data_IF_115233949096
#
_entry.id   IF_115233949096
#
_cell.length_a   1.000
_cell.length_b   1.000
_cell.length_c   1.000
_cell.angle_alpha   90.00
_cell.angle_beta   90.00
_cell.angle_gamma   90.00
#
_symmetry.space_group_name_H-M   'P 1'
#
loop_
_entity.id
_entity.type
_entity.pdbx_description
1 polymer ?
#
# COMPACT_ATOMS: atom_id res chain seq x y z
N UNK A 1 5.92 10.01 -13.02
CA UNK A 1 6.66 9.55 -12.08
C UNK A 1 5.95 8.73 -11.45
N UNK A 2 6.63 7.66 -11.01
CA UNK A 2 6.95 6.46 -10.01
C UNK A 2 6.69 6.77 -8.43
N UNK A 3 5.76 6.35 -7.83
CA UNK A 3 5.34 6.99 -6.64
C UNK A 3 6.97 6.51 -5.57
N UNK A 4 7.21 7.38 -4.90
CA UNK A 4 8.37 7.65 -4.44
C UNK A 4 7.96 6.01 -3.10
N UNK A 5 8.64 5.20 -3.16
CA UNK A 5 7.92 3.90 -2.61
C UNK A 5 8.88 2.86 -2.86
N UNK A 6 9.72 2.52 -2.37
CA UNK A 6 10.38 0.98 -2.11
C UNK A 6 10.27 0.10 -1.14
N UNK A 7 10.20 -1.29 -1.64
CA UNK A 7 10.23 -2.09 -0.69
C UNK A 7 12.04 -2.71 -1.01
N UNK A 8 12.68 -3.01 -0.05
CA UNK A 8 13.74 -3.71 0.43
C UNK A 8 13.35 -5.30 1.01
N UNK A 9 13.96 -6.53 0.05
CA UNK A 9 14.24 -7.51 0.77
C UNK A 9 15.23 -8.22 0.42
N UNK A 10 16.10 -9.58 1.34
CA UNK A 10 17.57 -10.03 0.69
C UNK A 10 16.90 -11.47 1.07
N UNK A 11 17.08 -12.39 0.04
CA UNK A 11 17.29 -13.44 -0.36
C UNK A 11 18.25 -14.47 0.11
N UNK A 12 18.86 -15.04 0.74
CA UNK A 12 20.08 -16.13 0.65
C UNK A 12 20.05 -17.27 -0.75
N UNK A 13 21.01 -17.12 -1.35
CA UNK A 13 21.39 -17.74 -2.68
C UNK A 13 22.03 -19.75 -1.81
N UNK A 14 21.30 -20.51 -2.57
CA UNK A 14 21.51 -21.89 -2.19
C UNK A 14 21.87 -22.45 -2.88
N UNK A 15 23.24 -22.04 -3.19
CA UNK A 15 24.51 -22.82 -4.22
C UNK A 15 25.44 -22.80 -3.79
N UNK A 16 26.44 -23.64 -4.34
CA UNK A 16 27.91 -23.47 -3.72
C UNK A 16 28.95 -22.24 -3.31
N UNK A 17 28.28 -21.10 -3.56
CA UNK A 17 28.93 -19.59 -3.24
C UNK A 17 27.24 -19.37 -2.50
N UNK A 18 27.63 -19.42 -1.10
CA UNK A 18 27.19 -19.02 -0.30
C UNK A 18 27.26 -17.45 -0.51
N UNK A 19 25.75 -16.79 -0.47
CA UNK A 19 25.34 -14.84 -0.47
C UNK A 19 23.85 -14.43 -0.15
N UNK A 20 23.64 -13.16 -0.31
CA UNK A 20 22.56 -12.65 -0.53
C UNK A 20 22.50 -11.69 -1.49
N UNK A 21 20.78 -12.08 -2.09
CA UNK A 21 20.63 -11.25 -3.04
C UNK A 21 19.67 -10.24 -2.56
N UNK A 22 19.98 -9.13 -2.78
CA UNK A 22 19.15 -8.28 -2.14
C UNK A 22 18.48 -7.73 -3.52
N UNK A 23 16.55 -7.71 -3.31
CA UNK A 23 15.81 -6.90 -4.17
C UNK A 23 15.45 -5.56 -3.92
N UNK A 24 15.25 -4.60 -4.92
CA UNK A 24 14.45 -3.39 -4.64
C UNK A 24 13.45 -3.81 -5.22
N UNK A 25 11.97 -3.47 -4.45
CA UNK A 25 10.74 -3.08 -5.77
C UNK A 25 9.84 -1.89 -5.41
N UNK A 26 9.45 -1.15 -6.57
CA UNK A 26 8.53 0.07 -5.99
C UNK A 26 6.93 -0.39 -6.55
N UNK A 27 6.18 0.86 -6.47
CA UNK A 27 4.70 0.37 -6.79
C UNK A 27 3.97 0.97 -7.73
N UNK A 28 3.76 0.33 -8.40
CA UNK A 28 2.99 1.28 -9.65
C UNK A 28 1.33 1.56 -9.59
N UNK A 29 1.28 2.16 -10.87
CA UNK A 29 -0.36 3.09 -10.08
C UNK A 29 -1.11 1.84 -9.56
N UNK A 30 -1.25 0.92 -9.85
CA UNK A 30 -2.62 -0.13 -9.67
C UNK A 30 -2.31 -0.64 -8.57
N UNK A 31 -1.24 -0.34 -7.41
CA UNK A 31 -0.40 -0.93 -6.33
C UNK A 31 0.18 -1.89 -6.62
N UNK A 32 0.49 -2.44 -7.42
CA UNK A 32 0.91 -3.52 -7.82
C UNK A 32 3.09 -3.27 -8.34
N UNK A 33 3.89 -4.64 -7.85
CA UNK A 33 5.15 -4.70 -8.40
C UNK A 33 5.71 -3.87 -9.35
N UNK A 34 6.94 -3.37 -9.39
CA UNK A 34 8.14 -3.25 -10.32
C UNK A 34 8.97 -3.11 -9.66
N UNK A 35 10.28 -2.97 -10.19
CA UNK A 35 11.67 -2.75 -9.74
C UNK A 35 12.17 -1.77 -10.30
N UNK A 36 12.68 -0.47 -9.63
CA UNK A 36 13.26 0.80 -10.02
C UNK A 36 14.43 0.83 -10.02
N UNK A 37 14.87 1.81 -10.71
CA UNK A 37 16.50 2.81 -10.64
C UNK A 37 16.71 4.07 -10.26
N UNK A 38 16.95 4.35 -9.04
CA UNK A 38 17.27 5.71 -8.70
C UNK A 38 16.37 6.99 -8.19
N UNK A 39 16.22 7.80 -7.26
CA UNK A 39 15.55 9.11 -7.21
C UNK A 39 14.77 8.65 -5.44
N UNK A 40 15.02 9.60 -4.50
CA UNK A 40 14.21 10.47 -3.19
C UNK A 40 13.38 8.82 -3.31
N UNK A 41 13.53 7.92 -2.34
CA UNK A 41 12.40 6.77 -1.88
C UNK A 41 11.86 6.87 -0.62
N UNK A 42 10.82 6.69 -0.38
CA UNK A 42 10.36 6.19 1.42
C UNK A 42 10.26 4.71 1.11
N UNK A 43 11.08 4.27 2.17
CA UNK A 43 11.31 2.46 2.47
C UNK A 43 9.96 2.38 3.41
N UNK A 44 8.92 1.23 2.46
CA UNK A 44 8.48 0.48 3.46
C UNK A 44 8.85 -0.68 3.99
N UNK A 45 8.97 -0.73 5.38
CA UNK A 45 9.70 -2.34 5.86
C UNK A 45 8.74 -3.15 6.02
N UNK A 46 9.06 -4.50 5.84
CA UNK A 46 7.78 -5.20 6.33
C UNK A 46 7.80 -5.51 8.15
N UNK A 47 7.81 -4.22 8.68
CA UNK A 47 7.45 -4.42 10.01
C UNK A 47 6.61 -5.02 10.61
N UNK A 48 5.43 -4.41 9.91
CA UNK A 48 3.88 -4.37 10.53
C UNK A 48 3.74 -6.61 10.56
N UNK A 49 3.86 -6.91 9.24
CA UNK A 49 3.70 -8.12 9.29
C UNK A 49 4.81 -9.08 9.83
N UNK A 50 6.04 -8.90 10.05
CA UNK A 50 6.95 -9.35 11.20
C UNK A 50 6.24 -9.08 12.42
N UNK A 51 6.02 -7.62 12.93
CA UNK A 51 4.95 -7.57 14.09
C UNK A 51 3.97 -8.60 14.04
N UNK A 52 3.11 -8.84 13.63
CA UNK A 52 2.30 -9.83 13.35
C UNK A 52 2.47 -11.00 13.64
N UNK A 53 3.49 -11.61 12.70
CA UNK A 53 3.73 -12.94 13.02
C UNK A 53 4.31 -13.01 14.32
N UNK A 54 5.47 -12.14 14.66
CA UNK A 54 5.65 -12.34 16.06
C UNK A 54 4.88 -12.23 17.64
N UNK A 55 3.98 -11.39 17.10
CA UNK A 55 3.13 -11.20 18.28
C UNK A 55 2.08 -12.40 18.06
N UNK A 56 1.55 -12.94 17.43
CA UNK A 56 0.53 -13.84 16.96
C UNK A 56 1.36 -15.44 17.61
N UNK A 57 2.58 -15.61 17.72
CA UNK A 57 3.18 -16.52 18.52
C UNK A 57 3.26 -16.81 20.20
N UNK A 58 3.00 -15.33 20.60
CA UNK A 58 3.04 -14.99 22.10
C UNK A 58 1.55 -14.95 22.53
N UNK A 59 0.78 -14.24 21.79
CA UNK A 59 -0.48 -13.93 21.53
C UNK A 59 -1.28 -14.50 20.56
N UNK A 60 -1.94 -15.88 20.57
CA UNK A 60 -2.38 -16.02 19.60
C UNK A 60 -4.30 -15.53 19.70
N UNK A 61 -4.88 -15.46 18.77
CA UNK A 61 -6.29 -15.58 18.99
C UNK A 61 -7.03 -14.61 17.55
N UNK A 62 -7.95 -14.46 17.26
CA UNK A 62 -8.39 -13.38 16.30
C UNK A 62 -8.87 -12.11 16.71
N UNK A 63 -9.50 -12.04 18.42
CA UNK A 63 -9.66 -10.74 18.41
C UNK A 63 -8.25 -9.61 18.73
N UNK A 64 -7.47 -10.51 19.67
CA UNK A 64 -6.30 -9.97 19.57
C UNK A 64 -5.58 -9.42 18.39
N UNK A 65 -5.81 -10.54 17.23
CA UNK A 65 -5.09 -9.98 15.77
C UNK A 65 -5.95 -8.93 15.37
N UNK A 66 -7.17 -8.84 15.75
CA UNK A 66 -8.28 -7.84 14.88
C UNK A 66 -7.43 -6.26 15.82
N UNK A 67 -7.60 -6.07 17.05
CA UNK A 67 -7.10 -4.99 17.57
C UNK A 67 -5.64 -4.74 17.48
N UNK A 68 -4.93 -5.53 17.66
CA UNK A 68 -3.35 -5.29 16.81
C UNK A 68 -3.43 -4.36 15.52
N UNK A 69 -4.32 -4.76 14.65
CA UNK A 69 -4.34 -4.85 13.41
C UNK A 69 -5.32 -2.91 13.82
N UNK A 70 -6.53 -2.93 13.87
CA UNK A 70 -7.04 -2.04 14.42
C UNK A 70 -5.71 -0.66 14.55
N UNK A 71 -4.94 -0.81 15.62
CA UNK A 71 -3.97 -0.03 16.25
C UNK A 71 -3.04 0.33 15.14
N UNK A 72 -2.64 -0.73 14.16
CA UNK A 72 -1.31 -0.77 12.68
C UNK A 72 -2.29 0.55 11.92
N UNK A 73 -3.60 0.07 11.93
CA UNK A 73 -4.29 0.52 10.51
C UNK A 73 -4.82 2.12 11.28
N UNK A 74 -4.62 2.32 12.69
CA UNK A 74 -5.27 3.69 12.76
C UNK A 74 -4.28 4.72 12.07
N UNK A 75 -4.98 5.86 11.37
CA UNK A 75 -4.99 6.79 10.69
C UNK A 75 -4.61 7.84 10.90
N UNK A 76 -5.26 8.42 12.51
CA UNK A 76 -4.88 9.93 13.27
C UNK A 76 -4.40 8.83 14.52
N UNK A 77 -3.49 9.72 15.26
CA UNK A 77 -2.84 9.74 16.39
C UNK A 77 -4.02 9.04 17.58
N UNK A 78 -5.06 10.06 17.69
CA UNK A 78 -6.21 9.48 18.32
C UNK A 78 -7.05 8.67 18.35
N UNK A 79 -7.19 7.99 16.78
CA UNK A 79 -7.42 6.58 16.90
C UNK A 79 -6.50 5.54 17.12
N UNK A 80 -5.10 6.07 16.93
CA UNK A 80 -4.12 5.24 17.41
C UNK A 80 -3.99 5.23 19.08
N UNK A 81 -3.90 5.72 20.12
CA UNK A 81 -4.31 6.00 21.37
C UNK A 81 -5.33 5.25 21.20
N UNK A 82 -6.21 5.35 21.05
CA UNK A 82 -7.82 4.69 21.52
C UNK A 82 -7.74 3.11 21.40
N UNK A 83 -7.30 2.71 20.17
CA UNK A 83 -6.89 1.16 19.68
C UNK A 83 -5.71 0.46 20.69
N UNK A 84 -4.71 1.42 21.02
CA UNK A 84 -3.87 0.96 22.23
C UNK A 84 -4.08 0.57 23.39
N UNK A 85 -5.19 1.39 23.64
CA UNK A 85 -5.54 1.58 25.26
C UNK A 85 -6.81 0.52 25.01
N UNK A 86 -8.27 0.21 23.69
CA UNK A 86 -8.26 -0.90 24.24
C UNK A 86 -8.06 -2.39 24.19
N UNK A 87 -6.89 -2.40 23.31
CA UNK A 87 -5.89 -3.74 23.54
C UNK A 87 -5.51 -3.71 24.81
N UNK A 88 -4.80 -2.79 25.46
CA UNK A 88 -4.70 -2.11 26.69
C UNK A 88 -6.00 -3.47 28.19
N UNK A 89 -7.21 -2.95 27.82
CA UNK A 89 -7.98 -3.28 28.83
C UNK A 89 -7.99 -4.70 27.95
N UNK A 90 -8.35 -4.89 27.03
CA UNK A 90 -8.43 -6.56 26.64
C UNK A 90 -7.48 -7.62 27.06
N UNK A 91 -6.05 -7.09 26.73
CA UNK A 91 -4.74 -8.08 27.26
C UNK A 91 -3.91 -7.10 27.77
N UNK A 92 -3.54 -6.77 28.92
CA UNK A 92 -2.27 -6.03 29.50
C UNK A 92 -1.17 -6.21 28.74
N UNK A 93 -0.97 -7.50 28.65
CA UNK A 93 0.23 -8.32 28.37
C UNK A 93 0.75 -8.24 27.00
N UNK A 94 -0.30 -7.85 25.77
CA UNK A 94 -0.33 -7.93 24.51
C UNK A 94 0.40 -6.49 23.97
N UNK A 95 -0.74 -5.81 25.29
CA UNK A 95 -0.02 -3.96 24.92
C UNK A 95 1.44 -4.01 25.18
N UNK A 96 1.63 -4.84 26.76
CA UNK A 96 2.92 -4.23 26.89
C UNK A 96 4.52 -4.80 25.61
N UNK A 97 3.94 -6.09 25.29
CA UNK A 97 4.33 -6.41 24.29
C UNK A 97 4.64 -5.62 22.85
N UNK A 98 3.42 -5.40 22.45
CA UNK A 98 3.42 -4.11 21.88
C UNK A 98 4.36 -2.48 21.97
N UNK A 99 4.11 -2.33 23.29
CA UNK A 99 4.58 -0.89 23.50
C UNK A 99 6.30 -1.77 23.37
N UNK A 100 6.95 -2.52 23.52
CA UNK A 100 8.54 -2.95 23.25
C UNK A 100 8.55 -3.05 22.03
N UNK A 101 7.99 -2.91 21.05
CA UNK A 101 7.71 -2.79 19.72
C UNK A 101 8.86 -1.29 18.98
N UNK A 102 9.33 -1.26 18.06
CA UNK A 102 9.85 0.29 17.71
C UNK A 102 9.08 0.87 17.18
N UNK A 103 9.70 2.45 17.61
CA UNK A 103 8.55 3.24 17.39
C UNK A 103 7.33 3.32 16.66
N UNK A 104 6.16 3.94 16.85
CA UNK A 104 4.85 3.62 15.80
C UNK A 104 5.28 4.35 14.67
N UNK A 105 6.07 4.99 14.33
CA UNK A 105 6.69 5.52 13.02
C UNK A 105 6.77 4.68 11.64
N UNK A 106 7.22 3.51 12.76
CA UNK A 106 7.79 2.46 11.87
C UNK A 106 6.60 1.30 10.89
N UNK A 107 5.34 1.45 12.04
CA UNK A 107 4.64 0.24 11.95
C UNK A 107 3.13 0.99 11.91
N UNK A 108 2.61 2.17 11.86
CA UNK A 108 1.18 2.65 12.01
C UNK A 108 1.14 3.83 11.21
N UNK A 109 0.26 3.95 10.46
CA UNK A 109 -0.58 4.86 9.79
C UNK A 109 -0.46 6.08 10.11
N UNK A 110 -1.11 6.47 11.43
CA UNK A 110 -0.82 7.69 12.22
C UNK A 110 0.19 8.30 12.22
N UNK A 111 1.44 7.58 11.81
CA UNK A 111 2.52 8.32 11.82
C UNK A 111 3.04 8.70 10.46
N UNK A 112 2.97 8.17 9.27
CA UNK A 112 3.22 8.17 8.25
C UNK A 112 2.73 9.70 7.45
N UNK A 113 4.11 9.79 6.39
CA UNK A 113 4.06 11.11 5.69
C UNK A 113 2.66 10.65 4.25
N UNK A 114 1.90 11.98 4.25
CA UNK A 114 0.97 11.94 2.98
C UNK A 114 1.90 12.00 1.51
N UNK A 115 2.90 12.24 1.46
CA UNK A 115 3.62 12.37 0.79
C UNK A 115 3.52 11.46 -0.28
N UNK A 116 3.65 9.55 0.07
CA UNK A 116 3.55 9.28 -0.84
C UNK A 116 2.78 8.42 -1.64
N UNK A 117 1.47 8.93 -0.70
CA UNK A 117 0.17 8.65 -1.30
C UNK A 117 -0.25 6.75 -1.98
N UNK A 118 -0.01 5.90 -0.76
CA UNK A 118 0.26 4.77 -1.10
C UNK A 118 -0.84 4.21 0.56
N UNK A 119 -1.88 3.37 -0.14
CA UNK A 119 -2.49 2.87 1.23
C UNK A 119 -1.83 1.67 1.33
N UNK A 120 -0.95 1.28 0.88
CA UNK A 120 -0.10 -0.21 1.16
C UNK A 120 0.49 -0.37 2.43
N UNK A 121 0.39 -1.19 3.07
CA UNK A 121 0.58 -1.78 4.45
C UNK A 121 1.75 -2.86 4.64
N UNK A 122 1.33 -3.59 3.38
CA UNK A 122 2.12 -5.20 3.99
C UNK A 122 3.46 -5.57 2.31
N UNK A 123 4.60 -5.60 3.05
CA UNK A 123 5.75 -6.03 1.64
C UNK A 123 4.91 -7.46 1.26
N UNK A 124 3.65 -7.52 0.44
CA UNK A 124 3.22 -9.21 -0.43
C UNK A 124 3.90 -8.40 -1.61
N UNK A 125 4.66 -7.34 -2.14
CA UNK A 125 5.54 -7.45 -2.93
C UNK A 125 6.61 -7.72 -3.10
N UNK A 126 7.51 -7.87 -1.86
CA UNK A 126 8.93 -8.41 -2.21
C UNK A 126 8.46 -9.83 -1.74
N UNK A 127 7.63 -10.85 -1.25
CA UNK A 127 7.32 -11.89 -1.33
C UNK A 127 6.98 -12.55 -2.11
N UNK A 128 6.12 -11.94 -3.25
CA UNK A 128 5.85 -12.43 -4.61
C UNK A 128 7.02 -12.06 -5.13
N UNK A 129 8.14 -11.65 -5.31
CA UNK A 129 9.15 -11.22 -6.23
C UNK A 129 10.01 -12.29 -5.86
N UNK A 130 10.06 -12.77 -4.52
CA UNK A 130 11.08 -14.24 -3.88
C UNK A 130 10.53 -15.25 -4.23
N UNK A 131 9.31 -15.21 -4.39
CA UNK A 131 8.61 -16.68 -4.72
C UNK A 131 8.72 -17.32 -6.24
N UNK A 132 9.20 -16.36 -7.11
CA UNK A 132 9.04 -16.39 -8.31
C UNK A 132 10.89 -16.42 -8.92
N UNK A 133 11.50 -16.39 -7.73
CA UNK A 133 12.90 -16.69 -7.94
C UNK A 133 13.51 -17.60 -7.52
N UNK A 134 12.37 -18.52 -6.83
CA UNK A 134 12.60 -19.70 -5.54
C UNK A 134 13.44 -20.91 -6.33
N UNK A 135 13.06 -21.23 -7.61
CA UNK A 135 13.62 -21.70 -8.22
C UNK A 135 14.82 -22.01 -9.16
N UNK A 136 15.29 -20.81 -8.73
CA UNK A 136 16.57 -20.05 -9.76
C UNK A 136 17.64 -19.76 -8.75
N UNK A 137 17.43 -19.89 -7.42
CA UNK A 137 18.59 -19.77 -6.43
C UNK A 137 19.52 -20.75 -6.03
N UNK A 138 19.20 -21.85 -6.54
CA UNK A 138 20.42 -22.70 -6.85
C UNK A 138 21.71 -22.57 -8.19
N UNK A 139 20.92 -21.57 -8.96
CA UNK A 139 21.75 -22.16 -10.16
C UNK A 139 22.94 -21.22 -9.91
N UNK A 140 23.78 -21.11 -10.66
CA UNK A 140 24.76 -20.07 -10.75
C UNK A 140 24.27 -18.88 -11.14
N UNK A 141 25.07 -17.34 -10.63
CA UNK A 141 24.30 -16.35 -10.85
C UNK A 141 23.96 -15.70 -11.87
N UNK A 142 24.70 -16.22 -13.47
CA UNK A 142 24.24 -15.86 -14.55
C UNK A 142 23.07 -16.55 -14.81
N UNK A 143 22.55 -17.58 -14.57
CA UNK A 143 21.36 -18.00 -15.00
C UNK A 143 20.20 -17.85 -13.68
N UNK A 144 20.10 -17.37 -12.50
CA UNK A 144 19.41 -16.63 -11.93
C UNK A 144 18.97 -15.03 -12.68
N UNK A 145 20.32 -14.36 -12.87
CA UNK A 145 19.65 -13.24 -13.37
C UNK A 145 19.35 -13.25 -14.68
N UNK A 146 19.40 -14.12 -15.46
CA UNK A 146 18.78 -14.85 -16.85
C UNK A 146 17.58 -15.11 -16.42
N UNK A 147 17.11 -15.49 -15.84
CA UNK A 147 15.50 -16.24 -15.12
C UNK A 147 15.43 -14.92 -14.84
N UNK A 148 15.66 -14.19 -13.85
CA UNK A 148 14.99 -12.91 -13.46
C UNK A 148 14.06 -11.88 -14.81
N UNK A 149 15.39 -11.61 -15.23
CA UNK A 149 15.18 -10.81 -16.90
C UNK A 149 14.26 -11.36 -17.50
N UNK A 150 14.19 -12.78 -18.09
CA UNK A 150 13.14 -13.56 -18.66
C UNK A 150 11.73 -12.99 -18.10
N UNK A 151 11.52 -13.21 -16.65
CA UNK A 151 10.52 -13.04 -15.52
C UNK A 151 10.00 -11.78 -15.77
N UNK A 152 10.86 -10.57 -15.87
CA UNK A 152 10.53 -9.12 -15.91
C UNK A 152 10.00 -8.85 -17.32
N UNK A 153 10.70 -9.19 -17.93
CA UNK A 153 10.39 -8.76 -19.90
C UNK A 153 8.50 -9.87 -19.72
N UNK A 154 8.37 -10.86 -19.56
CA UNK A 154 7.20 -11.25 -19.56
C UNK A 154 6.10 -10.70 -18.59
N UNK A 155 6.39 -10.23 -17.73
CA UNK A 155 5.72 -9.53 -16.29
C UNK A 155 5.40 -8.09 -16.98
N UNK A 156 6.06 -7.52 -17.71
CA UNK A 156 6.00 -6.35 -18.45
C UNK A 156 5.17 -6.33 -19.54
N UNK A 157 5.48 -7.13 -20.40
CA UNK A 157 4.41 -7.42 -21.56
C UNK A 157 2.85 -7.66 -20.95
N UNK A 158 2.94 -9.16 -20.16
CA UNK A 158 1.45 -9.44 -19.67
C UNK A 158 0.56 -7.66 -18.81
N UNK A 159 1.77 -7.37 -18.35
CA UNK A 159 0.89 -5.90 -17.66
C UNK A 159 0.86 -4.81 -18.13
N UNK A 160 1.53 -4.67 -18.97
CA UNK A 160 0.83 -3.27 -20.74
C UNK A 160 0.07 -4.07 -21.13
N UNK A 161 -0.02 -5.12 -21.54
CA UNK A 161 -1.05 -5.36 -22.79
C UNK A 161 -2.43 -5.49 -21.60
N UNK A 162 -2.72 -6.36 -20.63
CA UNK A 162 -4.02 -5.89 -19.66
C UNK A 162 -4.36 -4.85 -19.21
N UNK A 163 -3.40 -3.71 -18.78
CA UNK A 163 -3.59 -2.29 -18.71
C UNK A 163 -4.19 -1.44 -19.52
N UNK A 164 -3.55 -1.86 -20.68
CA UNK A 164 -4.25 -1.27 -22.22
C UNK A 164 -5.67 -1.70 -22.57
N UNK A 165 -6.15 -3.01 -22.37
CA UNK A 165 -7.41 -3.24 -22.67
C UNK A 165 -8.26 -2.96 -21.43
N UNK A 166 -7.93 -2.39 -20.56
CA UNK A 166 -8.51 -2.41 -19.03
C UNK A 166 -9.39 -0.89 -19.54
N UNK A 167 -10.72 -0.49 -19.93
CA UNK A 167 -11.77 0.48 -20.45
C UNK A 167 -11.63 1.85 -19.23
N UNK A 168 -11.06 1.46 -18.11
CA UNK A 168 -11.13 3.07 -17.29
C UNK A 168 -9.93 3.43 -17.13
N UNK A 169 -9.83 4.61 -16.55
CA UNK A 169 -8.93 5.45 -16.13
C UNK A 169 -7.69 5.12 -15.15
N UNK A 170 -7.98 4.10 -14.35
CA UNK A 170 -7.52 3.84 -13.30
C UNK A 170 -7.25 2.15 -13.35
N UNK A 171 -6.54 1.41 -12.55
CA UNK A 171 -6.72 -0.08 -12.51
C UNK A 171 -7.45 -0.37 -12.07
N UNK A 172 -7.55 -2.57 -11.99
CA UNK A 172 -8.74 -2.31 -11.58
C UNK A 172 -8.51 -2.60 -10.01
N UNK A 173 -7.71 -2.44 -9.19
CA UNK A 173 -7.65 -2.49 -8.17
C UNK A 173 -7.81 -1.11 -7.27
N UNK A 174 -7.26 0.09 -7.87
CA UNK A 174 -7.70 1.44 -7.31
C UNK A 174 -9.40 1.64 -7.67
N UNK A 175 -9.89 1.05 -8.86
CA UNK A 175 -11.29 1.03 -8.82
C UNK A 175 -12.17 0.52 -8.07
N UNK A 176 -11.47 -0.95 -7.54
CA UNK A 176 -12.33 -2.08 -6.84
C UNK A 176 -11.63 -1.14 -5.40
N UNK A 177 -10.91 -0.63 -4.88
CA UNK A 177 -10.75 0.43 -3.57
C UNK A 177 -11.68 1.42 -3.48
N UNK A 178 -11.98 1.80 -4.45
CA UNK A 178 -13.25 2.81 -4.49
C UNK A 178 -14.52 2.95 -4.72
N UNK A 179 -14.95 1.68 -5.38
CA UNK A 179 -16.17 1.17 -5.09
C UNK A 179 -16.40 0.57 -4.46
N UNK A 180 -15.95 -0.63 -3.09
CA UNK A 180 -16.01 -0.45 -1.81
C UNK A 180 -16.39 0.32 -0.82
N UNK A 181 -15.84 1.40 -1.18
CA UNK A 181 -15.92 3.02 -0.07
C UNK A 181 -16.73 3.78 -0.48
N UNK A 182 -17.38 3.30 -1.89
CA UNK A 182 -18.81 3.64 -2.14
C UNK A 182 -19.69 3.27 -1.43
N UNK A 183 -19.78 2.18 -1.30
CA UNK A 183 -20.44 1.32 -0.80
C UNK A 183 -20.68 1.41 1.00
N UNK A 184 -19.31 1.54 1.49
CA UNK A 184 -19.10 1.85 3.05
C UNK A 184 -19.48 3.42 3.31
N UNK A 185 -19.91 4.17 1.76
CA UNK A 185 -20.06 5.31 2.39
C UNK A 185 -21.55 6.22 2.62
N UNK A 186 -22.58 5.03 2.22
CA UNK A 186 -23.99 5.47 2.26
C UNK A 186 -24.45 5.57 4.10
N UNK A 187 -23.63 5.34 4.93
CA UNK A 187 -23.73 5.11 6.30
C UNK A 187 -23.31 6.94 7.00
N UNK A 188 -22.97 7.45 5.79
CA UNK A 188 -22.53 9.12 6.31
C UNK A 188 -23.08 9.91 5.84
N UNK A 189 -23.46 10.88 6.62
CA UNK A 189 -24.25 12.55 6.10
C UNK A 189 -23.73 13.64 6.39
N UNK A 190 -23.10 14.13 4.92
CA UNK A 190 -22.52 14.89 4.73
C UNK A 190 -23.57 16.25 4.90
N UNK A 191 -22.91 16.73 5.64
CA UNK A 191 -23.30 19.12 5.76
C UNK A 191 -22.63 19.88 5.24
N UNK A 192 -22.60 20.48 3.90
CA UNK A 192 -22.09 21.11 3.33
C UNK A 192 -21.74 22.99 4.33
N UNK A 193 -20.88 23.26 4.21
CA UNK A 193 -20.67 24.72 4.54
C UNK A 193 -20.80 26.13 3.98
N UNK A 194 -21.00 25.47 3.15
CA UNK A 194 -21.42 26.70 1.77
C UNK A 194 -20.51 27.54 0.78
N UNK A 195 -18.96 27.06 1.68
CA UNK A 195 -17.50 27.38 0.52
C UNK A 195 -16.83 26.31 0.00
N UNK A 196 -15.97 25.35 0.78
CA UNK A 196 -15.50 24.24 0.49
C UNK A 196 -15.64 22.78 1.58
N UNK A 197 -16.11 23.06 2.48
CA UNK A 197 -16.01 22.13 3.70
C UNK A 197 -17.13 21.74 4.12
N UNK A 198 -17.13 20.22 4.21
CA UNK A 198 -18.22 19.64 4.38
C UNK A 198 -18.08 18.35 6.11
N UNK A 199 -19.04 18.79 6.74
CA UNK A 199 -18.96 18.13 8.11
C UNK A 199 -19.75 16.62 7.70
N UNK A 200 -19.21 15.74 7.81
CA UNK A 200 -19.79 14.23 7.94
C UNK A 200 -19.91 13.64 9.09
N UNK A 201 -20.91 13.40 9.23
CA UNK A 201 -21.54 12.30 10.64
C UNK A 201 -22.02 10.99 10.08
N UNK A 202 -21.52 10.30 11.09
CA UNK A 202 -22.83 8.51 11.18
C UNK A 202 -23.60 8.67 12.34
N UNK A 203 -24.72 7.74 12.25
CA UNK A 203 -25.09 7.59 13.19
C UNK A 203 -24.43 7.06 14.61
N UNK A 204 -23.42 7.02 14.30
CA UNK A 204 -22.62 6.57 16.13
C UNK A 204 -21.60 7.62 16.57
N UNK A 205 -22.52 8.82 16.49
CA UNK A 205 -21.63 10.03 16.88
C UNK A 205 -19.95 10.34 16.23
N UNK A 206 -19.52 9.87 15.21
CA UNK A 206 -18.69 10.21 14.68
C UNK A 206 -18.92 11.13 13.96
N UNK A 207 -17.64 11.83 13.76
CA UNK A 207 -17.75 13.50 13.03
C UNK A 207 -16.23 13.64 12.13
N UNK A 208 -16.11 13.87 11.02
CA UNK A 208 -15.28 14.18 10.58
C UNK A 208 -15.73 15.52 9.19
N UNK A 209 -14.31 16.09 9.66
CA UNK A 209 -14.18 17.43 8.21
C UNK A 209 -13.49 17.27 7.26
N UNK A 210 -13.99 17.07 6.21
CA UNK A 210 -14.00 16.76 4.80
C UNK A 210 -13.79 17.92 3.79
N UNK A 211 -12.39 18.63 2.79
CA UNK A 211 -12.34 19.58 2.40
C UNK A 211 -12.29 18.90 0.51
N UNK A 212 -13.22 19.37 0.02
CA UNK A 212 -12.70 18.61 -1.28
C UNK A 212 -12.11 19.15 -1.84
N UNK A 213 -11.70 20.73 -2.07
CA UNK A 213 -10.56 21.51 -2.79
C UNK A 213 -9.36 20.89 -2.32
N UNK A 214 -8.80 20.83 -1.42
CA UNK A 214 -7.50 20.32 -0.61
C UNK A 214 -7.76 18.54 -0.43
N UNK A 215 -8.71 17.85 -1.43
CA UNK A 215 -8.46 16.50 -1.13
C UNK A 215 -8.22 15.75 0.26
N UNK A 216 -8.91 16.30 1.15
CA UNK A 216 -8.39 15.84 2.59
C UNK A 216 -9.61 15.77 3.24
N UNK A 217 -9.15 15.05 4.22
CA UNK A 217 -9.71 14.74 5.56
C UNK A 217 -9.45 14.71 6.72
N UNK A 218 -10.25 14.78 7.95
CA UNK A 218 -9.07 14.71 9.08
C UNK A 218 -9.68 13.18 9.43
N UNK A 219 -10.10 12.32 8.78
CA UNK A 219 -9.65 11.01 9.06
C UNK A 219 -8.61 10.62 8.33
N UNK A 220 -7.59 11.64 8.17
CA UNK A 220 -6.19 11.46 7.10
C UNK A 220 -6.08 10.35 5.94
N UNK A 221 -7.08 9.27 5.58
CA UNK A 221 -6.97 8.39 4.65
C UNK A 221 -6.65 9.19 3.34
N UNK A 222 -7.59 10.04 2.66
CA UNK A 222 -7.38 10.51 1.48
C UNK A 222 -5.85 10.97 1.54
N UNK A 223 -5.47 11.90 2.19
CA UNK A 223 -3.59 12.60 2.45
C UNK A 223 -3.03 11.22 2.19
N UNK A 224 -3.15 9.83 3.36
CA UNK A 224 -2.21 8.90 2.81
C UNK A 224 -1.95 8.38 2.05
N UNK A 225 -3.46 7.44 1.33
CA UNK A 225 -3.89 6.85 0.16
C UNK A 225 -4.03 7.93 -1.43
N UNK A 226 -3.56 9.00 -1.10
CA UNK A 226 -4.21 9.59 -2.18
C UNK A 226 -5.93 8.85 -3.28
N UNK A 227 -6.39 8.60 -2.25
CA UNK A 227 -7.57 8.10 -2.55
C UNK A 227 -8.69 8.84 -1.36
N UNK A 228 -10.32 9.12 -2.54
CA UNK A 228 -11.39 10.00 -1.26
C UNK A 228 -11.43 8.68 -0.33
N UNK A 229 -11.37 9.18 0.60
CA UNK A 229 -12.21 7.86 2.12
C UNK A 229 -13.67 8.18 1.97
N UNK A 230 -14.61 7.26 2.67
CA UNK A 230 -15.85 6.89 2.63
C UNK A 230 -16.30 8.13 3.72
N UNK A 231 -15.89 8.88 4.15
CA UNK A 231 -16.63 10.41 4.25
C UNK A 231 -16.27 11.37 2.86
N UNK A 232 -15.07 11.26 2.44
CA UNK A 232 -14.61 12.28 1.56
C UNK A 232 -15.95 11.33 0.22
N UNK A 233 -16.42 10.40 0.31
CA UNK A 233 -16.81 10.18 -1.02
C UNK A 233 -18.76 10.74 -0.49
N UNK A 234 -18.84 10.69 0.31
CA UNK A 234 -20.00 10.79 0.89
C UNK A 234 -20.23 12.63 0.89
N UNK A 235 -19.35 12.96 0.69
CA UNK A 235 -18.98 14.55 0.76
C UNK A 235 -19.26 14.83 -0.95
N UNK A 236 -18.61 13.96 -2.09
CA UNK A 236 -18.65 13.81 -3.18
C UNK A 236 -20.12 13.75 -3.89
N UNK A 237 -20.82 12.73 -3.27
CA UNK A 237 -22.00 12.50 -3.70
C UNK A 237 -23.34 13.77 -4.06
N UNK A 238 -22.74 14.48 -3.03
CA UNK A 238 -23.65 16.21 -2.82
C UNK A 238 -23.34 17.16 -4.03
N UNK A 239 -22.07 16.62 -4.73
CA UNK A 239 -21.29 17.55 -6.21
C UNK A 239 -21.70 16.56 -7.66
N UNK A 240 -21.34 17.38 -8.57
CA UNK A 240 -21.26 16.38 -9.96
C UNK A 240 -19.94 15.73 -10.17
N UNK A 241 -18.93 15.99 -9.00
CA UNK A 241 -18.06 15.08 -9.25
C UNK A 241 -17.27 13.63 -9.68
N UNK A 242 -17.29 12.54 -9.55
CA UNK A 242 -16.68 11.57 -10.11
C UNK A 242 -15.90 11.07 -9.03
N UNK A 243 -16.32 10.44 -7.82
CA UNK A 243 -15.04 9.69 -6.75
C UNK A 243 -13.66 9.01 -7.62
N UNK A 244 -13.96 8.51 -8.92
CA UNK A 244 -13.18 7.74 -9.82
C UNK A 244 -12.16 8.69 -9.88
N UNK A 245 -12.83 10.12 -10.17
CA UNK A 245 -11.89 10.94 -10.83
C UNK A 245 -11.07 12.37 -9.96
N UNK A 246 -11.65 12.36 -8.16
CA UNK A 246 -11.17 12.33 -7.59
C UNK A 246 -10.15 11.81 -6.53
N UNK A 247 -8.36 11.35 -7.82
CA UNK A 247 -7.77 10.71 -6.75
C UNK A 247 -6.37 11.50 -7.37
N UNK A 248 -5.14 10.70 -6.57
CA UNK A 248 -3.86 11.31 -6.63
C UNK A 248 -3.53 10.99 -8.20
N UNK A 249 -2.59 11.62 -8.96
CA UNK A 249 -1.79 11.72 -10.20
C UNK A 249 -1.35 10.24 -10.30
N UNK A 250 -1.03 9.78 -9.10
CA UNK A 250 0.09 8.61 -9.05
C UNK A 250 -1.24 7.50 -9.52
N UNK A 251 -2.42 7.52 -8.86
CA UNK A 251 -3.16 6.18 -9.44
C UNK A 251 -3.99 6.18 -11.10
N UNK A 252 -3.29 7.08 -12.04
CA UNK A 252 -3.90 6.65 -13.58
C UNK A 252 -2.86 6.24 -14.33
N UNK A 253 -4.18 5.01 -15.02
CA UNK A 253 -3.39 4.35 -16.22
C UNK A 253 -2.59 5.05 -16.94
N UNK A 254 -2.28 6.36 -17.17
CA UNK A 254 -1.82 7.05 -18.23
C UNK A 254 -0.20 6.80 -17.41
N UNK A 255 0.06 6.94 -16.41
CA UNK A 255 1.26 6.74 -15.17
C UNK A 255 1.84 5.52 -15.21
N UNK A 256 0.60 4.05 -15.20
CA UNK A 256 1.47 3.14 -15.38
C UNK A 256 1.86 2.61 -16.78
N UNK A 257 1.25 3.35 -17.52
CA UNK A 257 1.39 2.65 -19.24
C UNK A 257 2.77 4.05 -19.41
N UNK A 258 2.94 4.43 -18.98
CA UNK A 258 4.39 5.35 -19.20
C UNK A 258 5.70 4.52 -18.41
N UNK A 259 5.65 4.07 -17.47
CA UNK A 259 6.28 3.12 -16.08
C UNK A 259 6.50 2.00 -17.33
N UNK A 260 5.49 1.25 -17.85
CA UNK A 260 5.46 0.54 -18.29
C UNK A 260 6.09 0.15 -20.07
N UNK A 261 6.40 1.45 -20.17
CA UNK A 261 7.24 1.61 -21.75
C UNK A 261 8.41 1.34 -21.52
N UNK A 262 9.78 1.44 -20.15
CA UNK A 262 11.03 1.33 -19.80
C UNK A 262 10.65 -0.22 -20.14
N UNK A 263 11.33 -1.10 -21.25
CA UNK A 263 11.54 -2.50 -21.81
C UNK A 263 12.80 -3.14 -21.23
N UNK A 264 13.07 -4.08 -20.95
CA UNK A 264 14.58 -4.93 -20.89
C UNK A 264 14.53 -5.39 -22.48
N UNK A 265 15.66 -4.89 -23.35
CA UNK A 265 16.38 -5.41 -24.20
C UNK A 265 16.47 -6.78 -24.60
N UNK A 266 15.86 -7.94 -25.29
CA UNK A 266 16.23 -9.00 -25.72
C UNK A 266 18.19 -9.26 -25.76
N UNK A 267 18.85 -9.99 -25.02
CA UNK A 267 20.01 -10.61 -25.20
C UNK A 267 20.76 -11.64 -25.96
N UNK A 268 21.52 -11.51 -26.94
CA UNK A 268 21.91 -12.70 -27.98
C UNK A 268 22.88 -13.59 -26.50
N UNK A 269 22.71 -15.06 -26.84
CA UNK A 269 23.41 -15.89 -26.83
C UNK A 269 24.86 -16.01 -26.87
N UNK A 270 25.05 -14.94 -27.52
CA UNK A 270 26.50 -14.89 -28.10
C UNK A 270 27.46 -13.88 -27.18
N UNK A 271 26.62 -13.35 -26.11
CA UNK A 271 26.98 -11.93 -25.42
C UNK A 271 27.11 -12.38 -23.47
N UNK A 272 26.84 -13.87 -23.40
CA UNK A 272 26.53 -14.44 -21.95
C UNK A 272 27.51 -15.33 -21.87
#
# INVERSE_FOLDING_TARGET
>A
MCRPVIGLDGCHIKGPYPGQLLSAVAVDSNNDLEIDKQYHYTFISDQQKHMYRNFKKKHPGKALKGMLQSTVRSSTIEMYKKAAEDLKEYDSEAYKWMEKAPHPMHWCKAYFSPHTKCDMIVNNLCESFNSHILEARDKPIISLLQKARELMMERIQKRKAAMTRYPHSTGPLIRKIIEDRIEESFQWFPQFNGIDGYQVKCPRNSQFAVNLKKKSCTCRIWELSGLPCTHAIAAIKQTENDPHEMIAECHYKRLFLQVYNNVLQPISSQLL
#
